data_IF_793776456506
#
_entry.id   IF_793776456506
#
_cell.length_a   1.000
_cell.length_b   1.000
_cell.length_c   1.000
_cell.angle_alpha   90.00
_cell.angle_beta   90.00
_cell.angle_gamma   90.00
#
_symmetry.space_group_name_H-M   'P 1'
#
loop_
_entity.id
_entity.type
_entity.pdbx_description
1 polymer ?
#
# COMPACT_ATOMS: atom_id res chain seq x y z
N UNK A 1 -17.93 8.97 5.40
CA UNK A 1 -18.81 7.68 4.92
C UNK A 1 -19.73 8.25 3.83
N UNK A 2 -19.65 7.81 3.12
CA UNK A 2 -20.34 8.07 1.60
C UNK A 2 -22.04 8.71 2.32
N UNK A 3 -22.56 9.08 1.28
CA UNK A 3 -23.96 9.61 1.60
C UNK A 3 -24.81 8.20 0.85
N UNK A 4 -24.53 7.70 0.00
CA UNK A 4 -25.37 6.61 -0.08
C UNK A 4 -24.39 5.02 0.11
N UNK A 5 -25.43 4.28 0.79
CA UNK A 5 -25.09 3.56 1.31
C UNK A 5 -24.27 1.85 0.93
N UNK A 6 -24.77 1.98 -0.27
CA UNK A 6 -24.11 0.99 -1.13
C UNK A 6 -23.09 0.92 -1.92
N UNK A 7 -22.30 2.55 -2.18
CA UNK A 7 -21.08 2.94 -2.39
C UNK A 7 -20.11 2.77 -1.49
N UNK A 8 -20.50 3.52 0.09
CA UNK A 8 -19.86 3.05 1.12
C UNK A 8 -19.57 1.54 1.48
N UNK A 9 -20.64 0.34 0.86
CA UNK A 9 -20.20 -0.93 1.14
C UNK A 9 -19.78 -1.24 0.35
N UNK A 10 -19.35 -0.51 -1.32
CA UNK A 10 -18.40 -1.06 -1.89
C UNK A 10 -17.13 -0.95 -1.74
N UNK A 11 -16.97 0.51 -1.28
CA UNK A 11 -15.21 0.95 -0.70
C UNK A 11 -15.11 0.28 0.05
N UNK A 12 -15.91 -0.42 1.27
CA UNK A 12 -15.48 -1.07 2.77
C UNK A 12 -14.78 -2.38 2.01
N UNK A 13 -15.72 -2.66 1.10
CA UNK A 13 -15.06 -4.37 -0.07
C UNK A 13 -13.92 -3.92 -0.53
N UNK A 14 -13.96 -3.36 -1.56
CA UNK A 14 -12.41 -3.04 -2.11
C UNK A 14 -11.48 -2.19 -0.86
N UNK A 15 -11.71 -1.28 0.20
CA UNK A 15 -10.43 -1.39 1.60
C UNK A 15 -9.88 -2.95 2.04
N UNK A 16 -11.18 -3.86 2.58
CA UNK A 16 -10.30 -5.09 2.65
C UNK A 16 -9.61 -6.15 1.58
N UNK A 17 -10.33 -5.82 0.07
CA UNK A 17 -9.48 -6.52 -0.56
C UNK A 17 -8.18 -5.98 -0.88
N UNK A 18 -8.25 -4.61 -0.89
CA UNK A 18 -6.62 -4.07 -1.34
C UNK A 18 -5.65 -4.30 0.25
N UNK A 19 -6.48 -4.47 1.29
CA UNK A 19 -6.03 -4.80 2.80
C UNK A 19 -5.25 -6.26 2.37
N UNK A 20 -5.74 -6.86 1.74
CA UNK A 20 -5.49 -8.45 1.68
C UNK A 20 -4.20 -8.61 0.80
N UNK A 21 -4.28 -7.55 -0.41
CA UNK A 21 -3.53 -8.25 -1.59
C UNK A 21 -1.96 -7.32 -1.38
N UNK A 22 -2.54 -6.09 -0.45
CA UNK A 22 -0.89 -5.47 0.17
C UNK A 22 -0.56 -6.28 1.07
N UNK A 23 -0.97 -7.13 1.96
CA UNK A 23 -0.58 -8.08 3.09
C UNK A 23 -0.01 -8.97 2.22
N UNK A 24 -0.38 -9.77 1.31
CA UNK A 24 -0.07 -11.37 0.64
C UNK A 24 0.93 -10.28 -0.04
N UNK A 25 1.13 -9.79 -1.45
CA UNK A 25 2.42 -9.11 -1.83
C UNK A 25 3.58 -8.73 -0.88
N UNK A 26 3.16 -8.34 0.60
CA UNK A 26 4.05 -7.78 1.65
C UNK A 26 5.11 -9.14 2.33
N UNK A 27 3.96 -10.21 2.42
CA UNK A 27 4.74 -11.37 3.13
C UNK A 27 5.44 -12.31 1.48
N UNK A 28 5.00 -11.93 0.46
CA UNK A 28 5.95 -12.59 -0.43
C UNK A 28 6.86 -11.76 -0.96
N UNK A 29 7.11 -10.74 -0.34
CA UNK A 29 8.66 -9.63 -1.03
C UNK A 29 9.32 -9.90 0.60
N UNK A 30 8.98 -9.91 2.06
CA UNK A 30 9.67 -10.23 3.15
C UNK A 30 10.43 -11.35 2.74
N UNK A 31 9.47 -12.92 2.57
CA UNK A 31 9.93 -13.98 2.27
C UNK A 31 11.18 -14.07 1.52
N UNK A 32 11.32 -13.28 0.40
CA UNK A 32 12.45 -13.31 -0.77
C UNK A 32 13.71 -12.37 -0.46
N UNK A 33 13.08 -11.18 0.07
CA UNK A 33 14.17 -10.27 0.49
C UNK A 33 14.93 -10.93 1.98
N UNK A 34 14.48 -11.65 2.60
CA UNK A 34 14.99 -12.30 3.64
C UNK A 34 15.97 -13.62 3.38
N UNK A 35 15.59 -13.90 1.98
CA UNK A 35 16.59 -14.89 0.96
C UNK A 35 17.65 -14.25 0.46
N UNK A 36 17.27 -13.40 -0.20
CA UNK A 36 18.36 -12.41 -0.63
C UNK A 36 19.46 -11.77 0.57
N UNK A 37 19.28 -11.34 1.14
CA UNK A 37 19.75 -11.15 2.65
C UNK A 37 21.28 -12.00 3.19
N UNK A 38 20.53 -13.58 3.15
CA UNK A 38 20.77 -14.61 3.58
C UNK A 38 21.51 -15.52 2.29
N UNK A 39 21.17 -15.70 1.20
CA UNK A 39 21.47 -16.16 -0.03
C UNK A 39 21.58 -15.60 -1.45
N UNK A 40 22.04 -15.74 -2.18
CA UNK A 40 21.89 -15.41 -3.95
C UNK A 40 20.34 -15.84 -4.05
N UNK A 41 19.73 -14.89 -4.98
CA UNK A 41 18.50 -15.20 -5.65
C UNK A 41 19.27 -15.63 -6.92
N UNK A 42 18.27 -17.03 -7.22
CA UNK A 42 18.26 -17.10 -8.66
C UNK A 42 17.48 -16.08 -9.52
N UNK A 43 17.11 -16.35 -11.01
CA UNK A 43 16.81 -14.94 -11.90
C UNK A 43 15.00 -15.01 -12.00
N UNK A 44 14.87 -16.49 -11.61
CA UNK A 44 13.48 -16.25 -11.76
C UNK A 44 12.79 -15.65 -10.25
N UNK A 45 13.53 -15.93 -9.57
CA UNK A 45 13.31 -15.13 -7.81
C UNK A 45 13.48 -13.53 -7.54
N UNK A 46 14.50 -13.73 -8.80
CA UNK A 46 14.84 -11.81 -8.90
C UNK A 46 13.82 -10.93 -9.49
N UNK A 47 12.93 -12.00 -10.32
CA UNK A 47 12.00 -11.15 -11.10
C UNK A 47 10.34 -11.73 -10.38
N UNK A 48 10.44 -12.58 -9.42
CA UNK A 48 9.16 -12.59 -8.04
C UNK A 48 9.66 -11.17 -7.25
N UNK A 49 10.92 -11.06 -6.95
CA UNK A 49 10.98 -9.99 -5.22
C UNK A 49 10.78 -8.79 -6.22
N UNK A 50 10.67 -8.52 -7.56
CA UNK A 50 10.58 -7.36 -7.93
C UNK A 50 9.05 -7.15 -7.97
N UNK A 51 8.42 -8.01 -8.86
CA UNK A 51 6.73 -8.57 -8.99
C UNK A 51 6.31 -8.11 -7.64
N UNK A 52 6.55 -8.47 -6.22
CA UNK A 52 6.16 -8.48 -4.85
C UNK A 52 6.07 -7.32 -4.34
N UNK A 53 7.54 -6.62 -4.66
CA UNK A 53 7.40 -5.59 -3.95
C UNK A 53 6.73 -4.24 -4.78
N UNK A 54 6.45 -4.42 -6.28
CA UNK A 54 5.74 -3.46 -7.07
C UNK A 54 4.63 -3.94 -6.92
N UNK A 55 3.50 -5.27 -6.74
CA UNK A 55 2.47 -5.71 -6.05
C UNK A 55 2.03 -5.06 -5.01
N UNK A 56 2.96 -5.25 -4.00
CA UNK A 56 2.72 -4.46 -2.30
C UNK A 56 2.88 -3.41 -2.66
N UNK A 57 3.30 -1.92 -3.36
CA UNK A 57 3.38 -0.68 -3.04
C UNK A 57 2.16 -0.13 -3.90
N UNK A 58 1.64 -1.51 -5.29
CA UNK A 58 0.20 -0.76 -5.52
C UNK A 58 -0.87 -1.11 -5.06
N UNK A 59 -1.08 -2.22 -4.33
CA UNK A 59 -2.09 -2.38 -3.22
C UNK A 59 -2.00 -1.61 -1.84
N UNK A 60 -1.33 -1.44 -1.66
CA UNK A 60 -1.11 0.09 -0.42
C UNK A 60 -1.57 1.08 -0.96
N UNK A 61 -0.99 1.82 -1.76
CA UNK A 61 -1.64 2.35 -2.76
C UNK A 61 -3.13 2.72 -3.36
N UNK A 62 -3.64 1.74 -3.52
CA UNK A 62 -4.94 1.60 -3.57
C UNK A 62 -5.87 1.61 -2.19
N UNK A 63 -4.93 0.82 -1.82
CA UNK A 63 -6.15 0.66 -0.35
C UNK A 63 -6.12 2.34 0.48
N UNK A 64 -5.12 3.23 0.17
CA UNK A 64 -5.08 4.04 0.76
C UNK A 64 -6.02 5.42 0.38
N UNK A 65 -5.92 5.12 -1.59
CA UNK A 65 -6.73 6.15 -2.19
C UNK A 65 -8.31 5.86 -1.76
N UNK A 66 -8.42 4.57 -1.63
CA UNK A 66 -10.06 3.90 -0.94
C UNK A 66 -10.32 4.73 0.26
N UNK A 67 -9.44 4.29 1.02
CA UNK A 67 -10.06 5.17 2.75
C UNK A 67 -9.66 6.57 2.31
N UNK A 68 -9.23 7.54 1.86
CA UNK A 68 -9.34 9.13 1.37
C UNK A 68 -10.34 9.34 0.77
N UNK A 69 -11.05 8.48 -0.18
CA UNK A 69 -12.38 8.73 -0.68
C UNK A 69 -13.45 8.45 0.31
N UNK A 70 -13.49 7.46 1.05
CA UNK A 70 -14.06 6.88 2.29
C UNK A 70 -14.57 7.95 3.16
N UNK A 71 -13.45 8.77 4.25
CA UNK A 71 -12.78 9.93 5.03
C UNK A 71 -13.69 10.87 3.56
N UNK A 72 -13.68 11.11 2.89
CA UNK A 72 -13.97 12.58 2.11
C UNK A 72 -16.01 11.94 1.78
N UNK A 73 -15.68 10.49 1.79
CA UNK A 73 -17.64 10.36 1.55
C UNK A 73 -17.57 10.47 0.03
N UNK A 74 -16.60 10.75 -0.81
CA UNK A 74 -17.11 10.96 -2.04
C UNK A 74 -15.85 10.32 -2.94
N UNK A 75 -15.78 10.12 -4.49
CA UNK A 75 -14.70 9.55 -5.16
C UNK A 75 -14.56 11.27 -6.19
N UNK A 76 -15.32 12.23 -5.77
CA UNK A 76 -14.89 13.65 -6.56
C UNK A 76 -13.35 14.18 -6.61
N UNK A 77 -12.77 14.71 -7.64
CA UNK A 77 -11.25 15.45 -7.70
C UNK A 77 -10.09 14.10 -7.03
N UNK A 78 -10.53 12.56 -7.31
CA UNK A 78 -9.49 11.52 -7.32
C UNK A 78 -9.01 11.47 -8.59
N UNK A 79 -9.42 11.80 -9.80
CA UNK A 79 -9.28 11.20 -11.29
C UNK A 79 -8.63 12.71 -12.11
N UNK A 80 -7.78 12.39 -13.24
CA UNK A 80 -6.93 13.33 -13.57
C UNK A 80 -6.16 14.01 -13.21
N UNK A 81 -5.57 15.15 -13.16
CA UNK A 81 -4.71 15.72 -13.25
C UNK A 81 -4.62 16.22 -11.67
N UNK A 82 -5.68 16.80 -11.61
CA UNK A 82 -5.98 17.44 -10.12
C UNK A 82 -5.98 16.63 -9.23
N UNK A 83 -6.93 15.39 -9.64
CA UNK A 83 -7.07 14.21 -8.48
C UNK A 83 -5.65 13.64 -8.31
N UNK A 84 -4.57 13.70 -9.08
CA UNK A 84 -3.02 12.88 -9.00
C UNK A 84 -2.78 14.18 -8.01
N UNK A 85 -2.14 15.11 -7.97
CA UNK A 85 -1.98 16.52 -6.67
C UNK A 85 -2.59 16.42 -5.60
N UNK A 86 -4.09 16.38 -5.54
CA UNK A 86 -4.94 15.80 -4.29
C UNK A 86 -4.11 14.47 -3.78
N UNK A 87 -4.28 13.39 -4.47
CA UNK A 87 -3.66 12.38 -4.33
C UNK A 87 -1.74 12.36 -3.51
N UNK A 88 -1.44 13.40 -4.31
CA UNK A 88 0.65 13.58 -3.70
C UNK A 88 0.07 14.27 -2.34
N UNK A 89 -0.67 15.26 -2.26
CA UNK A 89 -1.76 16.05 -0.80
C UNK A 89 -1.42 14.92 0.20
N UNK A 90 -2.80 14.06 0.04
CA UNK A 90 -3.12 13.18 1.18
C UNK A 90 -2.13 12.56 1.80
N UNK A 91 -1.53 11.79 0.76
CA UNK A 91 -0.27 10.53 1.09
C UNK A 91 0.38 11.57 1.84
N UNK A 92 1.17 12.44 1.59
CA UNK A 92 1.83 13.33 2.22
C UNK A 92 1.29 13.76 3.81
N UNK A 93 0.61 14.37 3.80
CA UNK A 93 -0.17 14.19 5.50
C UNK A 93 -0.59 13.01 5.56
N UNK A 94 -0.52 11.85 5.54
CA UNK A 94 -1.09 10.81 6.09
C UNK A 94 0.62 10.15 6.45
N UNK A 95 1.27 10.08 5.99
CA UNK A 95 2.79 10.01 6.24
C UNK A 95 2.98 10.80 7.20
N UNK A 96 2.92 12.11 7.49
CA UNK A 96 3.30 12.72 8.41
C UNK A 96 2.52 12.59 9.69
N UNK A 97 0.95 12.47 9.87
CA UNK A 97 0.13 12.03 10.47
C UNK A 97 0.20 10.35 11.18
N UNK A 98 1.27 9.20 10.19
CA UNK A 98 1.75 8.33 10.66
C UNK A 98 3.19 8.23 11.71
N UNK A 99 3.71 9.29 11.16
CA UNK A 99 4.81 9.04 11.72
C UNK A 99 4.87 10.15 13.15
N UNK A 100 4.20 10.88 13.20
CA UNK A 100 4.26 12.22 14.56
C UNK A 100 3.04 11.37 15.42
N UNK A 101 2.65 10.03 15.01
CA UNK A 101 1.77 9.31 16.38
C UNK A 101 2.66 8.40 16.68
N UNK A 102 3.38 7.98 16.01
CA UNK A 102 4.84 7.06 16.34
C UNK A 102 5.53 7.73 17.45
N UNK A 103 6.00 9.14 16.94
CA UNK A 103 7.07 9.96 18.09
C UNK A 103 6.13 10.54 19.29
N UNK A 104 4.62 10.67 18.98
CA UNK A 104 3.95 10.87 20.36
C UNK A 104 4.16 9.75 21.48
N UNK A 105 3.65 8.91 20.94
CA UNK A 105 3.51 7.51 21.64
C UNK A 105 4.74 7.26 22.36
N UNK A 106 5.67 6.95 21.78
CA UNK A 106 7.31 7.15 22.06
C UNK A 106 7.69 7.88 23.09
N UNK A 107 7.45 9.08 23.23
CA UNK A 107 7.48 10.52 23.90
C UNK A 107 6.68 10.33 25.14
N UNK A 108 5.49 9.58 25.24
CA UNK A 108 4.91 9.55 26.65
C UNK A 108 5.10 8.28 26.62
N UNK A 109 6.36 6.86 26.39
CA UNK A 109 6.67 5.98 27.55
C UNK A 109 5.63 4.54 26.81
N UNK A 110 4.84 4.96 25.66
CA UNK A 110 3.93 4.16 25.49
C UNK A 110 4.67 3.09 24.39
N UNK A 111 5.59 3.02 24.22
CA UNK A 111 6.80 2.17 23.18
C UNK A 111 6.22 0.50 23.37
N UNK A 112 6.45 0.01 22.76
CA UNK A 112 5.67 -1.80 22.03
C UNK A 112 7.28 -2.33 22.74
N UNK A 113 8.37 -1.80 22.78
CA UNK A 113 9.71 -2.30 23.40
C UNK A 113 10.31 -3.11 21.97
N UNK A 114 10.00 -3.37 21.31
CA UNK A 114 10.45 -3.85 19.65
C UNK A 114 10.64 -2.70 18.21
N UNK A 115 9.68 -1.69 19.19
CA UNK A 115 10.01 -0.45 18.17
C UNK A 115 11.22 0.38 18.03
N UNK A 116 11.85 1.09 16.94
CA UNK A 116 12.65 1.98 16.84
C UNK A 116 12.69 2.86 17.41
N UNK A 117 13.85 3.38 17.65
CA UNK A 117 14.10 4.74 18.99
C UNK A 117 13.38 5.75 17.91
N UNK A 118 13.11 6.95 19.05
CA UNK A 118 12.59 8.12 18.52
C UNK A 118 13.27 8.73 17.25
N UNK A 119 14.59 8.70 17.08
CA UNK A 119 15.12 9.26 16.51
C UNK A 119 15.14 8.70 14.45
N UNK A 120 14.12 7.70 14.54
CA UNK A 120 13.92 7.03 13.43
C UNK A 120 12.95 7.49 12.64
N UNK A 121 11.64 7.95 13.80
CA UNK A 121 10.66 8.71 13.45
C UNK A 121 10.53 10.29 13.39
N UNK A 122 11.32 10.80 13.95
CA UNK A 122 11.64 12.11 13.89
C UNK A 122 12.18 12.67 12.64
N UNK A 123 12.16 12.70 11.71
CA UNK A 123 12.80 13.00 10.67
C UNK A 123 11.64 13.52 10.07
N UNK A 124 12.45 14.08 8.71
CA UNK A 124 11.68 15.19 7.88
C UNK A 124 11.32 13.88 6.88
N UNK A 125 10.04 14.42 5.99
CA UNK A 125 9.20 13.35 5.13
C UNK A 125 9.58 14.29 3.88
N UNK A 126 10.17 13.33 2.61
CA UNK A 126 10.53 14.21 1.63
C UNK A 126 9.71 14.94 0.94
N UNK A 127 9.31 16.13 0.33
CA UNK A 127 8.16 16.53 -0.11
C UNK A 127 8.30 15.66 -1.91
N UNK A 128 8.49 15.19 -2.26
CA UNK A 128 8.54 14.11 -3.44
C UNK A 128 8.01 12.88 -3.31
N UNK A 129 7.90 12.54 -1.76
CA UNK A 129 7.61 11.06 -1.63
C UNK A 129 6.29 10.52 -2.31
N UNK A 130 5.35 11.61 -2.22
CA UNK A 130 4.10 10.71 -2.16
C UNK A 130 4.05 10.71 -3.93
N UNK A 131 4.55 11.81 -4.78
CA UNK A 131 4.74 11.95 -6.20
C UNK A 131 5.46 10.70 -6.73
N UNK A 132 6.74 10.57 -6.19
CA UNK A 132 7.63 9.12 -6.38
C UNK A 132 6.84 7.85 -6.19
N UNK A 133 5.87 8.13 -4.85
CA UNK A 133 5.35 6.68 -4.48
C UNK A 133 4.12 6.63 -6.06
N UNK A 134 3.48 7.45 -6.08
CA UNK A 134 2.65 7.54 -7.13
C UNK A 134 2.72 6.93 -9.25
N UNK A 135 3.89 7.29 -9.00
CA UNK A 135 4.95 7.53 -10.45
C UNK A 135 5.35 5.62 -10.45
N UNK A 136 5.94 5.55 -9.41
CA UNK A 136 6.47 3.82 -9.35
C UNK A 136 5.11 2.91 -9.71
N UNK A 137 3.99 3.50 -8.80
CA UNK A 137 2.59 2.46 -8.36
C UNK A 137 2.15 2.55 -10.19
N UNK A 138 2.52 3.94 -10.92
CA UNK A 138 2.01 3.96 -12.23
C UNK A 138 2.69 3.07 -13.36
N UNK A 139 3.98 2.73 -12.90
CA UNK A 139 4.75 2.01 -14.20
C UNK A 139 4.71 0.52 -13.27
N UNK A 140 4.00 -0.44 -12.92
CA UNK A 140 3.97 -1.62 -12.30
C UNK A 140 2.46 -2.18 -13.80
N UNK A 141 2.03 -1.21 -14.00
CA UNK A 141 1.41 -1.34 -15.46
C UNK A 141 2.56 -1.28 -16.88
N UNK A 142 2.96 -2.73 -16.96
CA UNK A 142 4.16 -2.82 -17.68
C UNK A 142 3.80 -2.25 -19.81
N UNK A 143 3.01 -2.47 -19.80
CA UNK A 143 2.72 -2.24 -21.52
C UNK A 143 2.99 -1.22 -22.21
N UNK A 144 3.68 -0.18 -21.55
CA UNK A 144 3.82 1.44 -21.85
C UNK A 144 5.92 1.38 -21.79
N UNK A 145 6.41 1.25 -22.53
CA UNK A 145 7.72 1.10 -22.60
C UNK A 145 8.33 2.24 -22.42
N UNK A 146 7.66 3.29 -22.54
CA UNK A 146 8.40 4.70 -22.38
C UNK A 146 8.04 5.10 -20.52
N UNK A 147 7.86 4.25 -19.79
CA UNK A 147 7.89 4.14 -18.45
C UNK A 147 9.18 3.47 -17.75
N UNK A 148 10.02 3.34 -18.87
CA UNK A 148 11.42 2.56 -18.02
C UNK A 148 12.23 3.99 -18.19
N UNK A 149 11.82 5.10 -17.95
CA UNK A 149 12.79 6.11 -17.32
C UNK A 149 13.79 5.97 -15.90
N UNK A 150 14.50 6.67 -16.22
CA UNK A 150 15.91 6.55 -14.79
C UNK A 150 14.77 6.87 -13.87
N UNK A 151 13.33 7.56 -13.76
CA UNK A 151 12.74 8.47 -13.21
C UNK A 151 12.23 7.24 -12.23
N UNK A 152 11.85 6.21 -12.45
CA UNK A 152 11.13 5.45 -11.95
C UNK A 152 11.64 4.09 -11.50
N UNK A 153 13.05 4.22 -11.02
CA UNK A 153 13.73 2.98 -10.60
C UNK A 153 13.29 1.98 -9.53
N UNK A 154 13.20 1.60 -9.30
CA UNK A 154 12.40 0.98 -8.02
C UNK A 154 13.54 0.32 -6.92
N UNK A 155 14.64 0.36 -7.48
CA UNK A 155 15.81 0.70 -6.38
C UNK A 155 16.00 1.51 -5.52
N UNK A 156 16.42 2.85 -6.60
CA UNK A 156 16.60 3.89 -5.81
C UNK A 156 15.14 4.30 -5.23
N UNK A 157 13.78 4.05 -5.71
CA UNK A 157 12.63 4.29 -4.73
C UNK A 157 12.59 3.53 -3.00
N UNK A 158 13.34 2.35 -3.31
CA UNK A 158 13.67 1.20 -1.94
C UNK A 158 14.50 2.07 -1.17
N UNK A 159 15.36 2.28 -1.58
CA UNK A 159 16.30 2.77 -1.00
C UNK A 159 15.99 4.50 -0.33
N UNK A 160 15.30 5.04 -0.67
CA UNK A 160 14.73 6.25 -0.40
C UNK A 160 13.59 6.84 0.00
N UNK A 161 12.62 5.63 0.26
CA UNK A 161 11.71 5.50 0.59
C UNK A 161 10.72 4.51 1.04
N UNK A 162 11.58 3.50 1.00
CA UNK A 162 10.64 1.95 1.77
C UNK A 162 10.48 2.37 3.15
N UNK A 163 11.28 3.92 4.14
CA UNK A 163 10.78 3.26 5.50
C UNK A 163 9.38 3.80 5.46
N UNK A 164 8.81 4.52 4.63
CA UNK A 164 7.90 5.51 4.31
C UNK A 164 6.75 4.81 4.17
N UNK A 165 6.92 4.00 2.98
CA UNK A 165 6.30 2.69 2.64
C UNK A 165 5.86 1.63 4.06
N UNK A 166 7.10 1.34 4.50
CA UNK A 166 6.63 0.43 5.54
C UNK A 166 5.76 0.56 6.97
N UNK A 167 6.05 1.77 7.04
CA UNK A 167 5.32 3.08 7.80
C UNK A 167 3.71 2.57 7.63
N UNK A 168 3.71 3.42 6.44
CA UNK A 168 2.25 3.39 6.09
C UNK A 168 1.60 2.15 6.40
N UNK A 169 2.12 1.16 5.73
CA UNK A 169 1.62 -0.40 5.39
C UNK A 169 1.61 -0.99 7.07
N UNK A 170 2.51 -0.70 8.17
CA UNK A 170 2.23 -0.94 9.92
C UNK A 170 0.86 -0.47 10.09
N UNK A 171 0.35 0.61 9.54
CA UNK A 171 -0.22 1.39 10.37
C UNK A 171 -1.89 1.00 9.95
N UNK A 172 -1.78 0.90 8.04
CA UNK A 172 -3.04 0.20 7.37
C UNK A 172 -2.83 -1.04 8.28
N UNK A 173 -2.17 -2.23 8.80
CA UNK A 173 -2.51 -3.51 9.01
C UNK A 173 -2.93 -2.92 10.33
N UNK A 174 -2.40 -2.72 11.03
CA UNK A 174 -3.16 -1.99 12.64
C UNK A 174 -4.54 -2.17 12.57
N UNK A 175 -4.88 -1.33 12.09
CA UNK A 175 -5.96 -0.70 11.52
C UNK A 175 -6.99 -1.84 11.04
N UNK A 176 -6.80 -2.37 9.89
CA UNK A 176 -7.94 -2.77 8.79
C UNK A 176 -7.31 -4.65 8.59
N UNK A 177 -6.12 -4.55 8.97
CA UNK A 177 -5.17 -6.07 9.18
C UNK A 177 -6.35 -7.14 10.04
N UNK A 178 -6.95 -6.42 11.16
CA UNK A 178 -7.59 -7.31 12.25
C UNK A 178 -8.94 -7.87 11.55
N UNK A 179 -9.77 -7.89 10.77
CA UNK A 179 -10.61 -7.71 9.98
C UNK A 179 -10.51 -9.38 9.12
N UNK A 180 -11.19 -10.26 9.59
CA UNK A 180 -11.30 -11.85 9.48
C UNK A 180 -12.38 -11.44 8.04
N UNK A 181 -11.47 -11.66 6.09
CA UNK A 181 -11.78 -11.44 5.14
C UNK A 181 -13.41 -12.64 5.02
N UNK A 182 -13.18 -13.41 5.59
CA UNK A 182 -14.60 -14.76 5.95
C UNK A 182 -15.65 -14.37 6.48
N UNK A 183 -15.68 -13.22 7.21
CA UNK A 183 -16.67 -12.49 7.38
C UNK A 183 -17.02 -11.33 6.81
N UNK A 184 -16.65 -11.11 5.58
CA UNK A 184 -17.00 -9.97 4.66
C UNK A 184 -17.54 -10.65 3.64
N UNK A 185 -18.39 -9.88 2.94
CA UNK A 185 -19.00 -9.94 1.52
C UNK A 185 -18.48 -9.64 0.53
N UNK A 186 -17.92 -10.36 -0.16
CA UNK A 186 -16.79 -9.78 -0.94
C UNK A 186 -17.16 -10.00 -2.27
N UNK A 187 -18.76 -9.86 -2.54
CA UNK A 187 -19.89 -9.71 -3.39
C UNK A 187 -19.00 -11.08 -5.13
N UNK A 188 -18.40 -10.33 -6.10
CA UNK A 188 -17.60 -10.94 -7.23
C UNK A 188 -16.57 -11.53 -6.74
N UNK A 189 -15.27 -10.33 -6.17
CA UNK A 189 -14.48 -11.21 -5.56
C UNK A 189 -14.75 -12.88 -5.06
N UNK A 190 -15.66 -12.84 -4.05
CA UNK A 190 -15.64 -14.35 -3.43
C UNK A 190 -16.37 -14.92 -4.43
N UNK A 191 -16.77 -14.90 -5.58
CA UNK A 191 -17.72 -15.36 -6.36
C UNK A 191 -17.07 -16.36 -7.19
N UNK A 192 -16.04 -15.91 -7.43
CA UNK A 192 -14.74 -16.59 -9.06
C UNK A 192 -14.58 -17.92 -8.19
N UNK A 193 -14.87 -18.71 -9.36
CA UNK A 193 -14.26 -20.48 -9.25
C UNK A 193 -14.38 -20.70 -10.62
N UNK A 194 -12.97 -21.46 -10.41
CA UNK A 194 -12.13 -22.06 -11.65
C UNK A 194 -12.91 -23.67 -11.60
N UNK A 195 -13.78 -24.31 -11.14
CA UNK A 195 -14.35 -25.30 -10.98
C UNK A 195 -15.81 -25.03 -11.78
N UNK A 196 -15.70 -25.31 -13.25
CA UNK A 196 -16.90 -25.94 -14.22
C UNK A 196 -18.10 -26.73 -13.42
N UNK A 197 -19.46 -26.44 -13.26
CA UNK A 197 -20.45 -27.17 -12.55
C UNK A 197 -20.37 -28.09 -14.02
N UNK A 198 -20.30 -29.12 -14.15
CA UNK A 198 -20.76 -30.44 -15.46
C UNK A 198 -22.10 -30.24 -14.56
N UNK A 199 -22.84 -29.31 -15.78
CA UNK A 199 -24.50 -29.70 -15.48
C UNK A 199 -24.68 -31.42 -15.84
N UNK A 200 -24.93 -31.48 -15.01
CA UNK A 200 -25.88 -33.18 -15.75
C UNK A 200 -27.32 -33.37 -15.89
#
# INVERSE_FOLDING_TARGET
MFKNPEQDSDLIVTIHHECFLMKASFDEFEFLAKKQILASLNAVEKVRLFSAYTSFLHHLYEFYVACFMREQGSDDGFSGRAGSEKKDKLFLGETHRVFQQFCDRLKAGCGLGWENDLSYYDVEIPEDFAKKFRRIRNSTAHAITERNSDDNNLTDFYENYHKFIYELYRSARNYWGRFDVSNLDMKSIGSFSVVVKKDG
#
